data_IF_307685114539
#
_entry.id   IF_307685114539
#
_cell.length_a   1.000
_cell.length_b   1.000
_cell.length_c   1.000
_cell.angle_alpha   90.00
_cell.angle_beta   90.00
_cell.angle_gamma   90.00
#
_symmetry.space_group_name_H-M   'P 1'
#
loop_
_entity.id
_entity.type
_entity.pdbx_description
1 polymer ?
#
# COMPACT_ATOMS: atom_id res chain seq x y z
N UNK A 1 18.70 -18.02 18.08
CA UNK A 1 17.57 -18.29 17.28
C UNK A 1 16.60 -16.70 18.27
N UNK A 2 15.30 -16.83 17.04
CA UNK A 2 14.48 -15.72 17.21
C UNK A 2 13.19 -15.85 18.34
N UNK A 3 12.74 -15.30 18.99
CA UNK A 3 12.16 -15.46 20.08
C UNK A 3 10.87 -15.08 19.53
N UNK A 4 9.83 -16.02 19.94
CA UNK A 4 8.34 -15.72 19.44
C UNK A 4 7.75 -14.25 19.36
N UNK A 5 7.11 -13.49 18.29
CA UNK A 5 6.80 -11.75 18.54
C UNK A 5 8.09 -11.38 18.04
N UNK A 6 9.26 -11.80 18.33
CA UNK A 6 10.04 -10.56 17.86
C UNK A 6 10.33 -10.28 16.46
N UNK A 7 10.82 -9.00 16.00
CA UNK A 7 11.25 -8.36 14.92
C UNK A 7 12.48 -8.71 14.24
N UNK A 8 12.51 -10.08 13.05
CA UNK A 8 13.42 -10.90 12.40
C UNK A 8 14.59 -9.43 11.52
N UNK A 9 14.41 -8.48 10.93
CA UNK A 9 15.32 -7.82 10.44
C UNK A 9 15.65 -7.16 11.65
N UNK A 10 15.19 -6.19 12.51
CA UNK A 10 15.54 -5.48 13.74
C UNK A 10 16.45 -6.49 14.64
N UNK A 11 16.18 -7.43 14.61
CA UNK A 11 17.11 -8.86 15.92
C UNK A 11 18.38 -8.90 15.16
N UNK A 12 18.17 -8.85 13.50
CA UNK A 12 19.60 -8.98 12.77
C UNK A 12 20.42 -8.24 12.68
N UNK A 13 19.90 -6.38 12.48
CA UNK A 13 20.58 -5.21 12.62
C UNK A 13 21.65 -5.02 14.11
N UNK A 14 20.20 -5.51 14.83
CA UNK A 14 21.37 -5.51 16.26
C UNK A 14 22.35 -6.52 16.63
N UNK A 15 21.79 -7.53 15.96
CA UNK A 15 23.23 -8.72 15.89
C UNK A 15 24.52 -7.80 15.12
N UNK A 16 24.39 -7.39 14.02
CA UNK A 16 25.03 -7.07 13.15
C UNK A 16 26.14 -5.40 13.80
N UNK A 17 25.61 -4.62 14.23
CA UNK A 17 25.72 -3.89 15.06
C UNK A 17 27.12 -4.44 16.06
N UNK A 18 26.48 -5.05 17.03
CA UNK A 18 27.26 -5.83 17.87
C UNK A 18 28.36 -6.34 17.63
N UNK A 19 28.15 -7.11 16.60
CA UNK A 19 29.32 -8.33 16.27
C UNK A 19 30.19 -7.61 15.70
N UNK A 20 29.87 -6.52 15.09
CA UNK A 20 30.80 -5.01 14.29
C UNK A 20 31.68 -4.28 15.65
N UNK A 21 30.76 -4.25 16.94
CA UNK A 21 31.01 -3.45 17.81
C UNK A 21 32.24 -4.20 18.59
N UNK A 22 32.33 -5.75 18.41
CA UNK A 22 32.37 -6.66 19.21
C UNK A 22 34.15 -6.94 18.54
N UNK A 23 34.41 -6.77 16.95
CA UNK A 23 35.08 -6.88 15.52
C UNK A 23 36.45 -5.93 15.88
N UNK A 24 36.33 -4.64 16.79
CA UNK A 24 37.34 -4.31 17.29
C UNK A 24 38.32 -4.68 18.39
N UNK A 25 37.93 -5.60 19.19
CA UNK A 25 38.73 -5.96 19.77
C UNK A 25 39.35 -7.75 19.54
N UNK A 26 39.02 -8.02 18.65
CA UNK A 26 39.32 -9.42 18.03
C UNK A 26 40.85 -9.40 17.63
N UNK A 27 41.56 -10.45 17.72
CA UNK A 27 42.96 -10.51 17.68
C UNK A 27 43.52 -10.63 16.24
N UNK A 28 44.81 -10.01 15.81
CA UNK A 28 44.98 -9.85 14.36
C UNK A 28 44.55 -11.25 13.54
N UNK A 29 43.90 -11.54 12.74
CA UNK A 29 43.68 -12.52 12.00
C UNK A 29 42.85 -13.12 11.46
N UNK A 30 41.63 -12.43 12.64
CA UNK A 30 40.58 -13.33 13.51
C UNK A 30 39.23 -12.48 12.88
N UNK A 31 38.55 -12.64 11.70
CA UNK A 31 37.90 -12.22 10.87
C UNK A 31 36.05 -12.80 10.88
N UNK A 32 34.77 -11.85 11.34
CA UNK A 32 33.96 -13.10 11.32
C UNK A 32 33.15 -12.50 9.89
N UNK A 33 32.51 -13.82 9.24
CA UNK A 33 31.30 -13.38 7.93
C UNK A 33 30.14 -14.41 8.88
N UNK A 34 28.90 -13.85 8.37
CA UNK A 34 27.53 -14.04 8.34
C UNK A 34 27.05 -14.71 6.92
N UNK A 35 27.36 -16.10 6.96
CA UNK A 35 26.75 -16.80 5.82
C UNK A 35 25.54 -17.52 5.78
N UNK A 36 24.77 -17.38 7.02
CA UNK A 36 23.63 -18.08 6.84
C UNK A 36 22.57 -16.56 7.57
N UNK A 37 22.39 -16.08 6.25
CA UNK A 37 20.92 -15.23 7.11
C UNK A 37 19.98 -15.17 6.68
N UNK A 38 19.06 -15.41 6.76
CA UNK A 38 17.35 -15.15 6.67
C UNK A 38 16.72 -14.73 6.12
N UNK A 39 16.85 -13.17 6.98
CA UNK A 39 16.67 -12.04 7.01
C UNK A 39 16.66 -10.99 5.77
N UNK A 40 18.16 -11.53 4.75
CA UNK A 40 18.30 -11.15 3.97
C UNK A 40 16.87 -11.30 2.51
N UNK A 41 16.86 -12.47 2.48
CA UNK A 41 15.47 -13.00 1.59
C UNK A 41 14.53 -11.94 1.90
N UNK A 42 14.03 -11.83 3.18
CA UNK A 42 12.34 -11.26 3.24
C UNK A 42 13.28 -9.98 3.92
N UNK A 43 14.09 -9.63 3.47
CA UNK A 43 14.36 -7.45 3.36
C UNK A 43 14.20 -7.13 1.80
N UNK A 44 15.06 -8.18 1.13
CA UNK A 44 14.92 -8.10 0.07
C UNK A 44 13.86 -7.95 -1.08
N UNK A 45 12.87 -9.21 -1.13
CA UNK A 45 11.36 -9.52 -0.93
C UNK A 45 10.52 -8.36 -0.86
N UNK A 46 10.95 -8.06 0.80
CA UNK A 46 9.70 -6.67 0.99
C UNK A 46 10.35 -5.13 0.14
N UNK A 47 10.95 -5.16 0.25
CA UNK A 47 11.99 -3.88 -0.92
C UNK A 47 11.35 -4.05 -2.28
N UNK A 48 11.18 -5.06 -2.93
CA UNK A 48 10.70 -5.58 -4.25
C UNK A 48 8.90 -5.45 -4.02
N UNK A 49 8.74 -5.87 -3.76
CA UNK A 49 7.41 -5.70 -3.02
C UNK A 49 6.73 -4.18 -2.80
N UNK A 50 7.61 -3.47 -1.97
CA UNK A 50 7.58 -1.74 -2.48
C UNK A 50 7.36 -0.99 -3.21
N UNK A 51 8.79 -1.42 -4.05
CA UNK A 51 8.59 -0.90 -5.46
C UNK A 51 7.88 -1.07 -6.58
N UNK A 52 7.04 -2.24 -6.28
CA UNK A 52 6.13 -3.23 -7.12
C UNK A 52 4.90 -2.31 -6.83
N UNK A 53 4.89 -1.76 -5.48
CA UNK A 53 3.56 -0.87 -4.70
C UNK A 53 3.64 -0.04 -5.06
N UNK A 54 5.02 1.24 -5.41
CA UNK A 54 4.93 2.29 -5.95
C UNK A 54 4.32 2.55 -7.28
N UNK A 55 5.07 1.35 -8.28
CA UNK A 55 4.90 1.27 -9.70
C UNK A 55 3.26 1.32 -9.85
N UNK A 56 3.11 0.05 -9.19
CA UNK A 56 1.47 0.20 -9.10
C UNK A 56 0.55 1.05 -9.16
N UNK A 57 0.86 1.77 -8.12
CA UNK A 57 0.08 3.28 -7.58
C UNK A 57 0.10 4.39 -8.67
N UNK A 58 1.34 3.94 -9.67
CA UNK A 58 1.61 5.20 -10.78
C UNK A 58 1.10 4.58 -11.54
N UNK A 59 1.10 3.33 -12.19
CA UNK A 59 0.57 3.05 -13.28
C UNK A 59 -1.00 2.97 -12.96
N UNK A 60 -1.61 3.02 -11.71
CA UNK A 60 -2.98 2.99 -11.45
C UNK A 60 -3.29 4.87 -12.07
N UNK A 61 -2.89 5.70 -11.11
CA UNK A 61 -3.16 7.18 -11.86
C UNK A 61 -2.83 7.53 -12.83
N UNK A 62 -1.92 7.23 -13.90
CA UNK A 62 -1.87 7.20 -15.36
C UNK A 62 -2.67 6.71 -15.90
N UNK A 63 -3.62 5.61 -15.27
CA UNK A 63 -4.57 5.19 -16.40
C UNK A 63 -5.74 5.50 -15.82
N UNK A 64 -5.89 6.21 -14.68
CA UNK A 64 -7.03 7.31 -14.22
C UNK A 64 -7.23 8.62 -15.05
N UNK A 65 -5.91 8.99 -14.76
CA UNK A 65 -5.58 10.30 -15.79
C UNK A 65 -6.06 10.06 -17.05
N UNK A 66 -5.64 9.26 -18.22
CA UNK A 66 -6.41 8.97 -19.32
C UNK A 66 -7.63 8.51 -19.59
N UNK A 67 -8.08 8.36 -18.66
CA UNK A 67 -9.16 7.48 -18.63
C UNK A 67 -10.20 9.29 -18.33
N UNK A 68 -9.93 9.73 -17.49
CA UNK A 68 -10.91 11.07 -16.83
C UNK A 68 -10.39 12.27 -17.86
N UNK A 69 -9.36 12.52 -18.36
CA UNK A 69 -8.84 13.40 -19.01
C UNK A 69 -8.61 14.81 -18.11
N UNK A 70 -9.05 14.84 -16.86
CA UNK A 70 -8.98 15.95 -16.05
C UNK A 70 -8.64 15.93 -14.78
N UNK A 71 -7.74 16.68 -14.04
CA UNK A 71 -6.52 16.72 -13.03
C UNK A 71 -7.49 16.85 -11.96
N UNK A 72 -8.63 17.60 -11.88
CA UNK A 72 -9.50 17.95 -10.72
C UNK A 72 -10.07 16.41 -10.59
N UNK A 73 -10.51 15.57 -11.55
CA UNK A 73 -11.34 14.64 -10.59
C UNK A 73 -10.47 13.17 -10.92
N UNK A 74 -9.55 13.17 -11.49
CA UNK A 74 -8.13 12.26 -11.30
C UNK A 74 -7.59 12.82 -9.48
N UNK A 75 -8.02 13.76 -9.08
CA UNK A 75 -7.03 13.54 -7.77
C UNK A 75 -8.20 13.12 -6.92
N UNK A 76 -9.51 12.88 -7.09
CA UNK A 76 -10.31 12.47 -6.39
C UNK A 76 -9.91 10.69 -5.95
N UNK A 77 -10.04 10.23 -6.83
CA UNK A 77 -9.29 8.51 -6.48
C UNK A 77 -8.26 8.42 -6.03
N UNK A 78 -7.11 9.22 -6.77
CA UNK A 78 -5.44 9.41 -6.09
C UNK A 78 -5.74 9.05 -4.90
N UNK A 79 -6.28 10.51 -4.02
CA UNK A 79 -6.29 10.37 -2.38
C UNK A 79 -7.19 9.30 -1.82
N UNK A 80 -7.98 8.45 -2.29
CA UNK A 80 -8.79 7.44 -1.83
C UNK A 80 -7.94 6.52 -1.30
N UNK A 81 -6.61 6.14 -2.63
CA UNK A 81 -5.53 5.31 -2.65
C UNK A 81 -4.67 5.26 -0.96
N UNK A 82 -3.81 6.46 -1.24
CA UNK A 82 -3.06 6.28 0.51
C UNK A 82 -4.36 6.23 1.27
N UNK A 83 -5.32 7.09 1.76
CA UNK A 83 -6.29 6.88 2.48
C UNK A 83 -6.47 5.65 3.07
N UNK A 84 -6.78 4.53 2.22
CA UNK A 84 -7.09 3.26 2.34
C UNK A 84 -6.06 2.40 2.74
N UNK A 85 -4.69 2.67 2.22
CA UNK A 85 -3.67 1.67 2.61
C UNK A 85 -3.74 2.39 4.04
N UNK A 86 -3.59 3.52 5.09
CA UNK A 86 -3.32 3.48 5.98
C UNK A 86 -4.96 3.32 6.89
N UNK A 87 -5.84 3.20 6.35
CA UNK A 87 -6.37 2.61 7.11
C UNK A 87 -6.54 1.41 7.35
N UNK A 88 -6.16 0.67 6.15
CA UNK A 88 -5.60 -0.58 6.70
C UNK A 88 -4.83 -0.98 7.16
N UNK A 89 -3.90 -0.36 7.79
CA UNK A 89 -2.45 -0.29 8.25
C UNK A 89 -2.79 -0.04 9.74
N UNK A 90 -4.01 0.62 9.91
CA UNK A 90 -4.42 1.22 11.40
C UNK A 90 -5.22 0.06 11.77
N UNK A 91 -6.28 -0.52 11.29
CA UNK A 91 -7.13 -1.64 11.67
C UNK A 91 -6.24 -2.76 11.73
N UNK A 92 -5.06 -3.40 10.66
CA UNK A 92 -4.34 -4.15 11.22
C UNK A 92 -3.74 -4.25 12.41
N UNK A 93 -2.99 -2.97 12.57
CA UNK A 93 -2.64 -2.62 13.93
C UNK A 93 -3.31 -3.06 15.61
N UNK A 94 -4.53 -2.56 15.38
CA UNK A 94 -5.47 -2.81 16.35
C UNK A 94 -6.01 -4.38 16.59
N UNK A 95 -6.09 -5.37 15.53
CA UNK A 95 -6.40 -6.76 15.34
C UNK A 95 -5.16 -7.47 16.01
N UNK A 96 -3.63 -6.61 15.93
CA UNK A 96 -2.66 -7.90 16.21
C UNK A 96 -1.91 -8.05 15.23
N UNK A 97 -2.27 -7.76 13.32
CA UNK A 97 -1.97 -8.53 12.37
C UNK A 97 -0.40 -7.70 12.34
N UNK A 98 0.73 -8.84 11.95
CA UNK A 98 1.65 -8.33 11.28
C UNK A 98 1.89 -8.28 9.97
N UNK A 99 3.19 -7.20 9.43
CA UNK A 99 2.96 -6.59 7.88
C UNK A 99 4.20 -7.87 7.71
N UNK A 100 3.46 -8.14 6.14
CA UNK A 100 4.43 -9.84 6.07
C UNK A 100 3.91 -9.45 4.17
N UNK A 101 4.66 -10.82 3.45
CA UNK A 101 4.55 -10.66 2.37
C UNK A 101 3.13 -10.73 1.88
N UNK A 102 2.56 -11.89 2.24
CA UNK A 102 1.21 -11.76 1.90
C UNK A 102 0.24 -11.06 2.35
N UNK A 103 0.22 -9.73 3.50
CA UNK A 103 -0.54 -8.82 3.57
C UNK A 103 0.06 -7.81 2.37
N UNK A 104 0.83 -7.33 2.12
CA UNK A 104 1.32 -6.47 1.16
C UNK A 104 0.85 -7.08 -0.38
N UNK A 105 0.87 -8.15 -0.46
CA UNK A 105 0.18 -8.94 -1.86
C UNK A 105 -1.25 -8.31 -1.83
N UNK A 106 -2.21 -9.09 -0.57
CA UNK A 106 -3.59 -8.50 -0.39
C UNK A 106 -3.82 -6.51 -0.41
N UNK A 107 -2.72 -5.81 -0.08
CA UNK A 107 -2.31 -4.27 -0.44
C UNK A 107 -2.49 -4.20 -1.49
N UNK A 108 -1.77 -4.42 -2.28
CA UNK A 108 -2.01 -4.51 -4.27
C UNK A 108 -2.83 -4.61 -4.80
N UNK A 109 -3.75 -5.73 -4.39
CA UNK A 109 -4.79 -6.07 -5.30
C UNK A 109 -6.13 -5.16 -4.54
N UNK A 110 -5.91 -4.62 -3.04
CA UNK A 110 -6.96 -4.36 -2.51
C UNK A 110 -6.78 -2.42 -3.21
N UNK A 111 -5.99 -2.01 -3.72
CA UNK A 111 -5.43 -0.96 -4.91
C UNK A 111 -6.64 -0.85 -6.10
N UNK A 112 -6.89 -1.96 -6.05
CA UNK A 112 -7.73 -2.31 -7.46
C UNK A 112 -8.77 -2.01 -7.28
N UNK A 113 -9.22 -2.75 -6.41
CA UNK A 113 -10.71 -2.96 -5.79
C UNK A 113 -11.28 -0.92 -5.70
N UNK A 114 -10.33 -0.85 -4.79
CA UNK A 114 -10.61 1.07 -3.99
C UNK A 114 -11.10 1.76 -5.07
N UNK A 115 -10.19 1.69 -5.98
CA UNK A 115 -10.01 2.46 -7.31
C UNK A 115 -11.18 2.61 -8.10
N UNK A 116 -11.03 1.12 -8.50
CA UNK A 116 -12.81 0.96 -9.23
C UNK A 116 -13.91 1.72 -8.79
N UNK A 117 -13.73 1.50 -7.73
CA UNK A 117 -15.25 2.32 -6.86
C UNK A 117 -15.30 3.52 -6.90
N UNK A 118 -14.06 4.21 -6.88
CA UNK A 118 -14.05 6.02 -6.65
C UNK A 118 -13.66 5.72 -8.01
N UNK A 119 -13.43 5.42 -8.70
CA UNK A 119 -13.61 5.91 -10.40
C UNK A 119 -15.48 5.88 -10.87
N UNK A 120 -16.03 4.82 -10.70
CA UNK A 120 -17.32 4.67 -10.49
C UNK A 120 -17.96 5.98 -10.31
N UNK A 121 -17.95 6.31 -9.45
CA UNK A 121 -18.42 7.49 -8.72
C UNK A 121 -18.33 8.56 -9.02
N UNK A 122 -16.75 9.05 -9.50
CA UNK A 122 -16.53 9.85 -10.09
C UNK A 122 -16.88 10.47 -11.36
N UNK A 123 -17.00 9.73 -12.03
CA UNK A 123 -17.58 9.22 -13.67
C UNK A 123 -18.91 9.86 -13.58
N UNK A 124 -19.81 8.84 -12.76
CA UNK A 124 -20.99 9.26 -12.93
C UNK A 124 -21.70 10.56 -12.48
N UNK A 125 -20.82 11.04 -11.54
CA UNK A 125 -21.01 12.54 -10.95
C UNK A 125 -20.63 13.71 -12.36
N UNK A 126 -19.41 13.19 -13.22
CA UNK A 126 -19.11 13.96 -14.64
C UNK A 126 -20.25 13.80 -15.15
N UNK A 127 -21.17 12.19 -15.50
CA UNK A 127 -21.98 12.67 -16.44
C UNK A 127 -23.51 13.06 -15.88
N UNK A 128 -23.62 13.53 -14.97
CA UNK A 128 -24.63 14.21 -14.45
C UNK A 128 -24.02 15.94 -13.91
N UNK A 129 -22.53 16.07 -14.50
CA UNK A 129 -22.53 17.69 -14.74
C UNK A 129 -23.03 17.67 -15.84
N UNK A 130 -22.62 16.87 -16.73
CA UNK A 130 -22.84 17.50 -17.89
C UNK A 130 -24.09 17.17 -18.83
N UNK A 131 -24.93 16.58 -18.10
CA UNK A 131 -26.68 16.57 -17.93
C UNK A 131 -27.02 17.78 -17.78
N UNK A 132 -26.01 19.26 -17.28
CA UNK A 132 -26.42 20.70 -16.82
C UNK A 132 -26.95 20.74 -15.30
N UNK A 133 -26.68 19.46 -14.47
CA UNK A 133 -27.15 19.51 -13.12
C UNK A 133 -25.90 20.56 -12.58
N UNK A 134 -26.37 21.11 -11.67
CA UNK A 134 -25.16 21.58 -10.48
C UNK A 134 -23.91 20.62 -9.47
N UNK A 135 -23.34 20.94 -9.17
CA UNK A 135 -22.56 20.21 -8.58
C UNK A 135 -22.78 19.50 -7.86
N UNK A 136 -23.72 20.48 -6.52
CA UNK A 136 -24.27 19.44 -5.22
C UNK A 136 -25.36 18.29 -5.60
N UNK A 137 -26.17 18.86 -6.92
CA UNK A 137 -27.20 17.82 -7.25
C UNK A 137 -26.57 16.66 -8.14
N UNK A 138 -25.89 16.68 -8.54
CA UNK A 138 -24.97 16.10 -9.65
C UNK A 138 -24.41 14.76 -8.73
N UNK A 139 -23.81 15.36 -7.99
CA UNK A 139 -23.35 14.45 -6.88
C UNK A 139 -24.86 13.41 -6.09
N UNK A 140 -25.25 14.59 -5.72
CA UNK A 140 -27.11 13.19 -4.78
C UNK A 140 -27.60 12.74 -5.62
N UNK A 141 -27.64 13.33 -7.28
CA UNK A 141 -27.96 11.95 -8.58
C UNK A 141 -27.26 10.67 -8.55
N UNK A 142 -26.06 11.39 -8.82
CA UNK A 142 -25.13 10.32 -9.06
C UNK A 142 -25.30 8.92 -8.09
N UNK A 143 -24.94 9.61 -6.82
CA UNK A 143 -25.11 8.77 -5.73
C UNK A 143 -26.12 7.57 -5.50
N UNK A 144 -27.02 8.37 -5.58
CA UNK A 144 -28.52 7.61 -5.57
C UNK A 144 -28.60 6.22 -6.74
N UNK A 145 -27.83 6.43 -7.97
CA UNK A 145 -27.26 5.38 -8.96
C UNK A 145 -26.58 4.47 -8.73
N UNK A 146 -25.42 4.75 -8.11
CA UNK A 146 -24.09 4.00 -7.74
C UNK A 146 -24.32 3.49 -6.13
N UNK A 147 -25.23 4.05 -5.53
CA UNK A 147 -24.92 3.14 -4.47
C UNK A 147 -24.92 1.65 -4.09
N UNK A 148 -26.04 1.46 -4.30
CA UNK A 148 -26.67 0.62 -4.64
C UNK A 148 -25.70 -0.91 -5.32
N UNK A 149 -24.88 -0.53 -6.81
CA UNK A 149 -24.01 -1.42 -6.97
C UNK A 149 -22.66 -1.20 -6.32
N UNK A 150 -22.20 0.07 -5.60
CA UNK A 150 -21.11 0.07 -4.47
C UNK A 150 -20.80 -1.04 -3.47
N UNK A 151 -22.46 -0.70 -2.70
CA UNK A 151 -23.02 -2.08 -1.73
C UNK A 151 -22.77 -3.10 -2.26
N UNK A 152 -23.25 -3.92 -3.07
CA UNK A 152 -22.83 -5.35 -3.89
C UNK A 152 -21.47 -5.61 -4.21
N UNK A 153 -20.89 -4.56 -4.43
CA UNK A 153 -19.04 -4.81 -4.64
C UNK A 153 -18.43 -4.71 -3.18
N UNK A 154 -18.66 -4.32 -2.39
CA UNK A 154 -18.11 -4.72 -0.72
C UNK A 154 -18.34 -5.25 0.14
#
# INVERSE_FOLDING_TARGET
YQMPGSNALDLQQRVKDKMQELSARFPKGVSYAMHYDTTRFVSASMHDVLVTLGEALVLVVAVVFIFLQSWRTTIIPTIAIPVSLVATLVVMYMFGFSLNMLSLLGMVLAIGLVVDDAIVVVENVERQLEAGLKPLAATRAAMAEVTGPIIATT
#
